data_IF_392115926639
#
_entry.id   IF_392115926639
#
_cell.length_a   1.000
_cell.length_b   1.000
_cell.length_c   1.000
_cell.angle_alpha   90.00
_cell.angle_beta   90.00
_cell.angle_gamma   90.00
#
_symmetry.space_group_name_H-M   'P 1'
#
loop_
_entity.id
_entity.type
_entity.pdbx_description
1 polymer ?
#
# COMPACT_ATOMS: atom_id res chain seq x y z
N UNK A 1 -11.72 4.21 2.72
CA UNK A 1 -10.98 3.12 2.61
C UNK A 1 -9.79 3.56 1.64
N UNK A 2 -8.67 3.56 2.06
CA UNK A 2 -7.02 3.83 1.05
C UNK A 2 -6.36 2.48 1.19
N UNK A 3 -6.13 2.29 -0.36
CA UNK A 3 -5.18 1.17 -0.62
C UNK A 3 -3.67 1.43 -0.53
N UNK A 4 -3.15 0.76 0.25
CA UNK A 4 -1.59 0.89 0.57
C UNK A 4 -0.85 -0.20 0.30
N UNK A 5 0.35 0.21 -0.40
CA UNK A 5 1.75 -0.64 -0.34
C UNK A 5 3.10 -0.49 0.50
N UNK A 6 4.05 -1.54 0.46
CA UNK A 6 5.00 -0.77 0.71
C UNK A 6 5.24 -0.57 2.62
N UNK A 7 5.90 -0.29 3.07
CA UNK A 7 6.05 0.55 4.38
C UNK A 7 4.46 0.63 5.24
N UNK A 8 3.71 1.48 4.55
CA UNK A 8 2.32 1.41 5.00
C UNK A 8 1.45 0.14 5.46
N UNK A 9 2.24 -0.94 4.99
CA UNK A 9 1.40 -2.30 5.36
C UNK A 9 1.71 -2.43 6.72
N UNK A 10 3.02 -2.10 6.73
CA UNK A 10 3.66 -2.36 8.75
C UNK A 10 2.78 -1.72 9.91
N UNK A 11 1.89 -2.43 10.44
CA UNK A 11 1.52 -2.13 11.60
C UNK A 11 1.85 -1.36 12.72
N UNK A 12 3.18 -1.45 12.95
CA UNK A 12 4.51 -0.45 13.71
C UNK A 12 4.66 0.90 12.84
N UNK A 13 4.46 0.86 12.02
CA UNK A 13 5.06 2.42 10.91
C UNK A 13 3.34 2.80 11.11
N UNK A 14 2.30 2.24 11.11
CA UNK A 14 1.66 2.98 10.89
C UNK A 14 0.57 3.39 12.50
N UNK A 15 1.11 2.68 13.56
CA UNK A 15 0.89 2.93 14.49
C UNK A 15 1.58 4.31 15.05
N UNK A 16 3.26 4.44 14.73
CA UNK A 16 4.02 5.53 14.60
C UNK A 16 3.42 6.72 13.75
N UNK A 17 2.87 6.82 12.91
CA UNK A 17 2.48 7.74 11.72
C UNK A 17 1.21 8.11 12.14
N UNK A 18 0.14 7.54 12.64
CA UNK A 18 -1.65 7.75 12.45
C UNK A 18 -1.71 7.64 14.37
N UNK A 19 -0.68 7.87 15.14
CA UNK A 19 -0.85 7.06 16.90
C UNK A 19 -1.69 5.72 16.69
N UNK A 20 -2.08 5.32 16.22
CA UNK A 20 -3.23 3.77 16.23
C UNK A 20 -2.90 2.94 14.91
N UNK A 21 -3.58 1.79 14.95
CA UNK A 21 -3.56 1.25 13.98
C UNK A 21 -5.54 0.64 13.07
N UNK A 22 -5.40 1.76 12.22
CA UNK A 22 -7.24 1.21 11.36
C UNK A 22 -7.41 -0.40 11.38
N UNK A 23 -8.35 -0.50 11.34
CA UNK A 23 -8.92 -2.03 10.57
C UNK A 23 -8.41 -2.34 9.35
N UNK A 24 -7.44 -3.26 9.15
CA UNK A 24 -7.05 -3.37 7.44
C UNK A 24 -7.09 -4.86 6.70
N UNK A 25 -7.20 -4.81 5.74
CA UNK A 25 -7.54 -5.97 5.01
C UNK A 25 -6.89 -6.15 3.86
N UNK A 26 -6.64 -7.42 3.79
CA UNK A 26 -5.67 -7.20 2.50
C UNK A 26 -6.11 -7.11 0.98
N UNK A 27 -5.14 -6.78 -0.16
CA UNK A 27 -6.17 -6.29 -0.94
C UNK A 27 -5.27 -6.46 -2.06
N UNK A 28 -5.64 -5.94 -3.35
CA UNK A 28 -5.02 -6.08 -4.55
C UNK A 28 -5.42 -4.95 -5.79
N UNK A 29 -4.51 -4.37 -5.98
CA UNK A 29 -4.80 -3.13 -7.01
C UNK A 29 -4.69 -3.86 -8.21
N UNK A 30 -5.69 -4.17 -9.37
CA UNK A 30 -5.50 -4.20 -10.75
C UNK A 30 -5.15 -3.71 -11.58
N UNK A 31 -4.63 -4.07 -12.67
CA UNK A 31 -4.14 -3.20 -13.83
C UNK A 31 -2.93 -2.32 -13.63
N UNK A 32 -2.37 -2.75 -12.27
CA UNK A 32 -1.08 -2.35 -12.15
C UNK A 32 -0.26 -2.54 -11.88
N UNK A 33 1.25 -2.28 -11.64
CA UNK A 33 2.55 -3.11 -11.50
C UNK A 33 3.63 -2.25 -10.65
N UNK A 34 4.10 -2.83 -9.73
CA UNK A 34 5.02 -2.37 -8.54
C UNK A 34 6.64 -2.42 -9.65
N UNK A 35 7.21 -1.25 -9.88
CA UNK A 35 8.46 -1.13 -9.85
C UNK A 35 9.46 -0.28 -9.47
N UNK A 36 10.36 -1.56 -8.97
CA UNK A 36 11.87 -0.98 -8.11
C UNK A 36 12.49 0.27 -9.28
N UNK A 37 12.51 1.18 -8.67
CA UNK A 37 13.53 2.14 -8.94
C UNK A 37 14.60 1.89 -8.22
N UNK A 38 15.81 1.89 -9.55
CA UNK A 38 17.40 2.33 -8.76
C UNK A 38 17.25 3.34 -8.28
N UNK A 39 18.43 3.18 -7.03
CA UNK A 39 18.36 4.64 -6.22
C UNK A 39 17.60 5.16 -5.29
N UNK A 40 16.00 4.90 -5.63
CA UNK A 40 14.91 5.06 -4.66
C UNK A 40 14.59 4.15 -3.96
N UNK A 41 14.45 4.70 -2.74
CA UNK A 41 13.80 4.21 -1.34
C UNK A 41 12.27 3.91 -1.55
N UNK A 42 11.29 4.13 -2.59
CA UNK A 42 9.83 3.80 -2.69
C UNK A 42 10.10 3.54 -4.08
N UNK A 43 9.50 2.50 -4.36
CA UNK A 43 8.87 2.29 -5.49
C UNK A 43 7.75 2.61 -5.76
N UNK A 44 7.50 2.90 -7.80
CA UNK A 44 6.42 3.73 -8.28
C UNK A 44 5.45 2.44 -8.39
N UNK A 45 3.90 3.07 -8.70
CA UNK A 45 2.93 2.38 -9.20
C UNK A 45 2.71 2.45 -10.06
N UNK A 46 2.62 2.12 -11.84
CA UNK A 46 1.94 2.37 -12.71
C UNK A 46 1.05 1.49 -13.54
N UNK A 47 0.04 2.32 -14.21
CA UNK A 47 -0.32 1.58 -14.86
C UNK A 47 0.14 0.03 -15.83
N UNK A 48 -0.78 -0.61 -15.44
CA UNK A 48 -0.29 -2.32 -16.77
C UNK A 48 -1.08 -2.98 -17.13
N UNK A 49 -2.05 -3.05 -18.06
CA UNK A 49 -2.86 -4.28 -18.02
C UNK A 49 -2.22 -5.62 -17.78
N UNK A 50 -3.38 -6.29 -17.32
CA UNK A 50 -3.46 -7.93 -16.72
C UNK A 50 -2.18 -7.60 -15.65
N UNK A 51 -1.43 -6.58 -14.62
CA UNK A 51 -0.91 -7.15 -13.89
C UNK A 51 -2.03 -6.40 -12.54
N UNK A 52 -0.90 -7.30 -11.41
CA UNK A 52 -1.72 -6.76 -10.30
C UNK A 52 -0.92 -6.72 -8.91
N UNK A 53 -0.82 -5.53 -8.23
CA UNK A 53 0.15 -5.05 -7.12
C UNK A 53 -0.95 -5.38 -5.30
N UNK A 54 -0.37 -6.63 -4.67
CA UNK A 54 -0.55 -6.85 -3.54
C UNK A 54 -0.34 -5.63 -2.59
N UNK A 55 -1.18 -5.59 -1.53
CA UNK A 55 -1.02 -4.34 -0.61
C UNK A 55 -2.39 -4.73 0.30
N UNK A 56 -2.72 -3.20 1.34
CA UNK A 56 -3.67 -3.54 2.23
C UNK A 56 -4.24 -2.18 2.22
N UNK A 57 -5.76 -2.71 1.85
CA UNK A 57 -6.73 -1.38 2.22
C UNK A 57 -7.05 -0.82 4.15
N UNK A 58 -6.62 0.24 4.10
CA UNK A 58 -6.89 0.71 5.09
C UNK A 58 -7.88 1.29 5.28
N UNK A 59 -9.05 1.01 6.88
CA UNK A 59 -10.31 2.09 7.12
C UNK A 59 -9.97 3.34 7.39
N UNK A 60 -10.98 4.11 6.31
CA UNK A 60 -10.86 5.85 7.02
C UNK A 60 -11.60 5.63 8.47
N UNK A 61 -11.60 6.80 9.19
CA UNK A 61 -12.52 7.24 10.01
C UNK A 61 -13.86 7.85 9.47
N UNK A 62 -14.93 7.35 10.23
CA UNK A 62 -15.88 8.11 9.87
C UNK A 62 -16.49 9.47 10.61
#
# INVERSE_FOLDING_TARGET
>A
SVFVYGTLMAEEVVRVLLGRVPPSSPALLPNHQRLSIRGRVYPAILPVDGSKVPGKGLAGDH
#
